data_IF_217085698794
#
_entry.id   IF_217085698794
#
_cell.length_a   1.000
_cell.length_b   1.000
_cell.length_c   1.000
_cell.angle_alpha   90.00
_cell.angle_beta   90.00
_cell.angle_gamma   90.00
#
_symmetry.space_group_name_H-M   'P 1'
#
loop_
_entity.id
_entity.type
_entity.pdbx_description
1 polymer ?
#
# COMPACT_ATOMS: atom_id res chain seq x y z
N UNK A 1 -11.25 7.03 23.36
CA UNK A 1 -11.34 5.67 22.49
C UNK A 1 -12.94 5.54 23.35
N UNK A 2 -13.92 5.67 21.66
CA UNK A 2 -15.23 5.25 21.48
C UNK A 2 -15.26 4.09 21.69
N UNK A 3 -15.41 2.70 22.56
CA UNK A 3 -15.86 1.38 22.60
C UNK A 3 -17.30 0.63 21.81
N UNK A 4 -16.85 -0.03 21.16
CA UNK A 4 -17.74 -0.30 19.80
C UNK A 4 -19.16 -0.90 20.29
N UNK A 5 -18.87 -0.81 21.76
CA UNK A 5 -20.49 -1.78 22.70
C UNK A 5 -20.77 -0.87 22.92
N UNK A 6 -20.44 0.55 22.83
CA UNK A 6 -21.53 1.96 23.44
C UNK A 6 -22.47 2.03 22.09
N UNK A 7 -21.81 1.79 20.65
CA UNK A 7 -22.42 2.08 19.93
C UNK A 7 -24.10 1.44 19.49
N UNK A 8 -23.59 0.02 19.80
CA UNK A 8 -24.63 -1.07 19.83
C UNK A 8 -25.30 -0.76 20.83
N UNK A 9 -25.05 -0.24 22.17
CA UNK A 9 -26.02 0.02 22.94
C UNK A 9 -27.18 1.03 22.58
N UNK A 10 -26.41 2.06 21.84
CA UNK A 10 -27.34 3.01 21.46
C UNK A 10 -28.59 2.85 20.43
N UNK A 11 -27.76 2.19 19.22
CA UNK A 11 -28.55 1.68 18.22
C UNK A 11 -29.92 0.70 18.41
N UNK A 12 -29.64 -0.15 19.68
CA UNK A 12 -30.32 -1.08 20.40
C UNK A 12 -31.88 -0.02 20.80
N UNK A 13 -31.41 1.02 21.72
CA UNK A 13 -32.50 2.43 22.22
C UNK A 13 -33.12 2.88 21.60
N UNK A 14 -32.72 3.33 20.16
CA UNK A 14 -33.50 3.89 18.86
C UNK A 14 -33.97 2.87 18.44
N UNK A 15 -33.70 1.57 18.12
CA UNK A 15 -34.32 0.23 17.65
C UNK A 15 -35.80 0.36 18.53
N UNK A 16 -35.59 0.21 19.16
CA UNK A 16 -36.75 0.25 20.63
C UNK A 16 -37.82 1.28 20.30
N UNK A 17 -36.91 2.61 20.39
CA UNK A 17 -38.08 3.47 20.43
C UNK A 17 -38.79 3.69 19.18
N UNK A 18 -38.19 3.28 17.71
CA UNK A 18 -39.14 2.87 16.80
C UNK A 18 -40.02 2.31 16.51
N UNK A 19 -39.45 0.80 17.41
CA UNK A 19 -40.74 -0.08 17.53
C UNK A 19 -41.32 0.28 17.73
N UNK A 20 -41.58 0.96 18.81
CA UNK A 20 -42.55 1.09 20.34
C UNK A 20 -43.73 2.33 19.59
N UNK A 21 -43.03 3.45 18.43
CA UNK A 21 -43.72 4.38 17.98
C UNK A 21 -44.71 3.70 16.70
N UNK A 22 -44.01 2.88 16.11
CA UNK A 22 -44.14 2.25 14.63
C UNK A 22 -45.39 0.97 15.75
N UNK A 23 -45.37 0.80 16.40
CA UNK A 23 -46.03 -0.64 17.35
C UNK A 23 -47.78 0.17 17.71
N UNK A 24 -47.49 1.43 18.61
CA UNK A 24 -48.24 2.18 18.94
C UNK A 24 -48.95 2.53 17.83
N UNK A 25 -48.85 3.30 16.22
CA UNK A 25 -49.59 3.86 15.83
C UNK A 25 -49.97 2.36 14.93
N UNK A 26 -49.70 1.85 14.77
CA UNK A 26 -50.40 0.16 13.76
C UNK A 26 -51.45 -0.54 14.40
N UNK A 27 -51.21 -1.02 16.31
CA UNK A 27 -51.91 -1.91 16.25
C UNK A 27 -52.60 -1.08 17.57
N UNK A 28 -53.57 -1.78 18.02
CA UNK A 28 -54.49 -1.46 19.66
C UNK A 28 -54.37 -2.09 20.43
N UNK A 29 -54.36 -3.28 20.18
CA UNK A 29 -54.47 -4.16 21.28
C UNK A 29 -53.19 -4.91 22.34
N UNK A 30 -52.70 -4.43 23.26
CA UNK A 30 -51.78 -4.60 24.08
C UNK A 30 -50.63 -5.43 23.31
N UNK A 31 -51.04 -6.57 23.62
CA UNK A 31 -50.16 -7.79 23.62
C UNK A 31 -49.49 -7.71 22.45
N UNK A 32 -50.55 -7.22 20.79
CA UNK A 32 -49.40 -6.65 19.65
C UNK A 32 -48.42 -5.99 19.59
N UNK A 33 -49.25 -4.57 20.42
CA UNK A 33 -48.22 -3.60 20.68
C UNK A 33 -46.89 -4.38 20.86
N UNK A 34 -46.93 -4.97 22.38
CA UNK A 34 -45.48 -5.46 22.95
C UNK A 34 -44.89 -6.60 22.26
N UNK A 35 -45.60 -7.50 21.26
CA UNK A 35 -44.93 -8.53 20.76
C UNK A 35 -44.16 -7.82 19.15
N UNK A 36 -44.98 -7.16 18.46
CA UNK A 36 -43.88 -6.09 18.10
C UNK A 36 -42.77 -5.60 18.01
N UNK A 37 -43.35 -4.48 19.22
CA UNK A 37 -41.96 -3.64 19.50
C UNK A 37 -40.74 -4.84 20.12
N UNK A 38 -40.59 -5.80 20.72
CA UNK A 38 -39.87 -6.60 21.23
C UNK A 38 -39.31 -7.34 19.62
N UNK A 39 -40.17 -7.94 18.60
CA UNK A 39 -39.27 -8.32 17.39
C UNK A 39 -38.71 -7.48 16.45
N UNK A 40 -39.56 -6.07 16.59
CA UNK A 40 -38.88 -5.03 15.74
C UNK A 40 -37.10 -4.59 16.18
N UNK A 41 -36.85 -4.23 18.05
CA UNK A 41 -36.23 -4.27 19.05
C UNK A 41 -35.13 -5.22 18.61
N UNK A 42 -35.38 -6.51 18.45
CA UNK A 42 -34.24 -8.09 18.49
C UNK A 42 -33.71 -7.55 16.62
N UNK A 43 -35.02 -7.18 16.13
CA UNK A 43 -34.31 -7.17 14.80
C UNK A 43 -33.06 -6.13 14.54
N UNK A 44 -33.35 -4.93 14.76
CA UNK A 44 -32.12 -3.88 15.00
C UNK A 44 -31.14 -4.19 16.34
N UNK A 45 -31.22 -5.35 16.87
CA UNK A 45 -30.01 -5.03 17.66
C UNK A 45 -29.23 -6.38 16.93
N UNK A 46 -29.79 -7.71 16.28
CA UNK A 46 -29.26 -8.07 15.24
C UNK A 46 -28.35 -7.90 14.03
N UNK A 47 -29.03 -6.91 13.65
CA UNK A 47 -28.95 -6.05 12.40
C UNK A 47 -27.35 -5.27 12.96
N UNK A 48 -27.59 -4.27 13.94
CA UNK A 48 -26.31 -3.73 14.69
C UNK A 48 -25.26 -4.32 14.90
N UNK A 49 -25.29 -5.45 14.80
CA UNK A 49 -24.25 -6.65 15.34
C UNK A 49 -23.65 -7.10 13.75
N UNK A 50 -24.35 -7.61 13.49
CA UNK A 50 -23.95 -7.93 11.45
C UNK A 50 -23.11 -6.54 11.10
N UNK A 51 -23.65 -5.20 11.16
CA UNK A 51 -23.19 -3.85 10.93
C UNK A 51 -21.61 -3.92 11.57
N UNK A 52 -21.71 -4.21 12.70
CA UNK A 52 -20.33 -3.81 13.51
C UNK A 52 -19.45 -4.99 13.45
N UNK A 53 -19.92 -6.06 13.32
CA UNK A 53 -18.64 -6.82 12.60
C UNK A 53 -18.61 -7.10 11.42
N UNK A 54 -19.26 -6.39 10.29
CA UNK A 54 -18.61 -6.81 9.21
C UNK A 54 -18.21 -5.24 9.02
N UNK A 55 -18.36 -4.55 9.78
CA UNK A 55 -17.20 -2.92 9.81
C UNK A 55 -15.88 -3.69 10.68
N UNK A 56 -15.92 -3.98 11.34
CA UNK A 56 -14.84 -4.48 12.25
C UNK A 56 -13.57 -5.95 11.09
N UNK A 57 -14.50 -6.54 10.51
CA UNK A 57 -13.91 -7.41 9.15
C UNK A 57 -13.57 -6.17 8.50
N UNK A 58 -14.25 -5.55 7.59
CA UNK A 58 -13.40 -4.50 6.71
C UNK A 58 -12.23 -4.12 7.42
N UNK A 59 -12.27 -3.25 8.72
CA UNK A 59 -11.22 -2.75 8.85
C UNK A 59 -9.77 -3.72 9.21
N UNK A 60 -10.17 -4.75 9.50
CA UNK A 60 -9.08 -5.63 9.79
C UNK A 60 -8.62 -6.27 8.08
N UNK A 61 -9.59 -6.77 7.74
CA UNK A 61 -9.22 -6.71 6.06
C UNK A 61 -8.46 -5.95 5.71
N UNK A 62 -8.94 -4.78 5.57
CA UNK A 62 -8.20 -3.29 4.92
C UNK A 62 -6.71 -3.40 5.94
N UNK A 63 -6.40 -3.62 7.00
CA UNK A 63 -5.28 -3.65 7.47
C UNK A 63 -4.72 -5.12 6.69
N UNK A 64 -4.96 -6.19 6.44
CA UNK A 64 -4.07 -7.14 5.68
C UNK A 64 -3.92 -6.74 4.59
N UNK A 65 -4.95 -6.33 3.89
CA UNK A 65 -4.75 -6.17 2.34
C UNK A 65 -3.65 -4.84 2.45
N UNK A 66 -3.55 -3.92 3.12
CA UNK A 66 -2.44 -2.96 2.96
C UNK A 66 -1.83 -2.43 4.05
N UNK A 67 -0.45 -3.63 4.09
CA UNK A 67 0.33 -3.30 4.82
C UNK A 67 1.26 -2.69 4.50
N UNK A 68 0.89 -1.03 4.91
CA UNK A 68 1.95 0.08 4.39
C UNK A 68 3.50 -0.74 4.85
N UNK A 69 3.94 -0.89 6.19
CA UNK A 69 5.04 -1.09 6.73
C UNK A 69 5.77 -1.99 5.72
N UNK A 70 5.39 -3.04 5.60
CA UNK A 70 5.83 -4.37 4.62
C UNK A 70 6.16 -3.75 3.00
N UNK A 71 5.04 -2.93 2.96
CA UNK A 71 5.71 -2.65 1.15
C UNK A 71 6.51 -1.31 1.28
N UNK A 72 6.11 -0.41 2.34
CA UNK A 72 7.47 0.07 2.66
C UNK A 72 9.02 -0.20 2.62
N UNK A 73 8.90 -1.33 3.74
CA UNK A 73 10.56 -1.90 3.88
C UNK A 73 10.74 -2.42 2.29
N UNK A 74 9.95 -3.29 1.71
CA UNK A 74 10.38 -3.61 0.20
C UNK A 74 10.70 -2.65 -0.25
N UNK A 75 10.04 -1.71 -0.68
CA UNK A 75 10.19 -0.10 -1.22
C UNK A 75 11.66 0.60 -1.17
N UNK A 76 12.14 0.53 0.48
CA UNK A 76 13.39 1.03 0.61
C UNK A 76 14.51 -0.01 0.13
N UNK A 77 14.20 -1.55 0.55
CA UNK A 77 14.87 -2.45 -0.16
C UNK A 77 15.73 -2.24 -1.20
N UNK A 78 14.55 -2.10 -1.94
CA UNK A 78 14.51 -1.88 -4.10
C UNK A 78 15.47 -0.23 -4.50
N UNK A 79 14.90 0.25 -3.60
CA UNK A 79 16.09 1.72 -3.67
C UNK A 79 17.29 1.74 -3.05
N UNK A 80 17.14 1.14 -2.14
CA UNK A 80 19.05 0.99 -1.64
C UNK A 80 19.91 0.24 -2.58
N UNK A 81 19.16 -0.70 -3.50
CA UNK A 81 19.81 -1.99 -4.31
C UNK A 81 20.38 -1.20 -5.68
N UNK A 82 18.87 -0.25 -5.83
CA UNK A 82 19.09 0.52 -7.46
C UNK A 82 20.41 1.59 -6.96
N UNK A 83 20.32 1.96 -5.85
CA UNK A 83 21.83 3.11 -5.55
C UNK A 83 23.13 2.21 -5.46
N UNK A 84 23.20 1.16 -4.90
CA UNK A 84 23.94 0.63 -5.38
C UNK A 84 24.47 -0.04 -6.61
N UNK A 85 23.95 -0.46 -7.39
CA UNK A 85 23.79 -0.58 -9.08
C UNK A 85 24.09 0.51 -10.40
N UNK A 86 23.60 1.41 -9.62
CA UNK A 86 23.92 2.95 -10.23
C UNK A 86 25.36 3.24 -10.09
N UNK A 87 25.88 2.86 -8.44
CA UNK A 87 27.09 3.77 -8.30
C UNK A 87 28.31 1.89 -9.22
N UNK A 88 28.01 1.14 -9.17
CA UNK A 88 28.61 0.16 -9.68
C UNK A 88 28.68 0.78 -11.22
N UNK A 89 27.74 0.78 -11.78
CA UNK A 89 27.34 1.46 -13.04
C UNK A 89 28.77 2.14 -13.69
N UNK A 90 28.48 3.54 -12.97
CA UNK A 90 29.29 4.44 -12.76
C UNK A 90 31.05 4.34 -12.95
N UNK A 91 31.04 3.77 -11.86
CA UNK A 91 32.67 3.04 -11.45
C UNK A 91 33.25 2.49 -13.15
N UNK A 92 32.27 1.44 -13.31
CA UNK A 92 32.77 0.79 -14.65
C UNK A 92 32.69 1.61 -15.94
N UNK A 93 31.81 2.70 -15.79
CA UNK A 93 31.73 3.40 -17.08
C UNK A 93 33.26 4.17 -17.07
N UNK A 94 33.41 4.84 -16.15
CA UNK A 94 34.56 5.76 -15.43
C UNK A 94 36.46 4.69 -16.19
N UNK A 95 35.90 3.63 -15.46
CA UNK A 95 37.18 2.55 -16.12
C UNK A 95 36.80 1.83 -17.28
N UNK A 96 36.03 1.92 -17.99
CA UNK A 96 36.47 2.06 -19.56
C UNK A 96 36.04 2.94 -20.32
N UNK A 97 35.96 4.44 -19.89
CA UNK A 97 36.60 5.50 -20.35
C UNK A 97 37.85 5.88 -20.22
N UNK A 98 38.84 5.78 -18.80
CA UNK A 98 40.03 5.34 -18.66
C UNK A 98 41.22 4.52 -19.35
N UNK A 99 40.64 3.19 -19.79
CA UNK A 99 40.89 1.90 -20.53
C UNK A 99 40.83 2.59 -21.84
N UNK A 100 39.58 3.59 -22.97
CA UNK A 100 39.30 3.79 -24.20
C UNK A 100 41.03 5.43 -24.08
N UNK A 101 41.10 6.17 -23.15
CA UNK A 101 42.07 7.20 -23.40
C UNK A 101 43.74 6.82 -23.36
N UNK A 102 43.67 5.12 -22.78
CA UNK A 102 44.73 4.67 -22.35
C UNK A 102 45.11 3.75 -23.78
N UNK A 103 44.21 3.03 -24.63
CA UNK A 103 44.34 2.87 -26.12
C UNK A 103 44.37 4.20 -27.34
N UNK A 104 44.26 5.19 -26.69
CA UNK A 104 44.19 6.41 -27.56
C UNK A 104 45.64 7.07 -28.13
N UNK A 105 46.01 6.88 -26.67
CA UNK A 105 47.60 7.21 -26.47
C UNK A 105 48.58 5.90 -26.82
N UNK A 106 48.46 5.31 -26.44
CA UNK A 106 48.93 3.85 -27.22
C UNK A 106 48.83 3.50 -28.50
N UNK A 107 48.01 4.11 -29.44
CA UNK A 107 47.33 3.85 -31.16
C UNK A 107 48.45 5.70 -31.24
N UNK A 108 48.03 6.84 -30.53
CA UNK A 108 48.48 7.81 -31.49
C UNK A 108 50.26 7.94 -30.83
N UNK A 109 50.50 6.96 -30.33
CA UNK A 109 52.06 6.92 -29.96
C UNK A 109 53.09 6.31 -30.20
N UNK A 110 52.18 5.40 -31.44
CA UNK A 110 52.91 4.22 -32.16
C UNK A 110 52.99 4.67 -33.62
N UNK A 111 52.91 5.87 -33.72
CA UNK A 111 52.85 6.45 -35.23
C UNK A 111 53.26 7.87 -35.04
N UNK A 112 54.77 7.85 -34.87
CA UNK A 112 55.86 8.56 -35.74
C UNK A 112 57.14 7.80 -36.37
N UNK A 113 57.06 8.16 -38.22
CA UNK A 113 57.92 7.98 -38.36
C UNK A 113 58.70 6.03 -38.81
N UNK A 114 58.39 5.97 -40.35
CA UNK A 114 58.87 5.60 -41.45
C UNK A 114 58.86 6.15 -42.97
N UNK A 115 59.88 6.53 -43.78
CA UNK A 115 59.87 7.01 -44.56
C UNK A 115 60.32 8.30 -45.44
N UNK A 116 61.83 8.79 -45.04
CA UNK A 116 62.39 9.68 -45.20
C UNK A 116 64.13 9.56 -45.35
N UNK A 117 64.44 9.37 -46.23
CA UNK A 117 65.73 9.18 -46.87
C UNK A 117 66.95 7.84 -46.35
N UNK A 118 67.27 7.39 -47.49
CA UNK A 118 68.06 6.74 -47.77
C UNK A 118 68.08 6.24 -49.21
N UNK A 119 68.80 6.57 -50.61
CA UNK A 119 70.23 6.53 -50.24
C UNK A 119 70.80 7.19 -51.80
N UNK A 120 71.78 8.36 -51.90
CA UNK A 120 72.28 8.59 -53.07
C UNK A 120 73.53 7.93 -53.32
N UNK A 121 73.36 6.58 -54.31
CA UNK A 121 74.62 6.40 -54.77
C UNK A 121 74.56 5.52 -56.04
N UNK A 122 74.67 5.89 -57.53
CA UNK A 122 75.41 5.47 -58.31
C UNK A 122 74.81 6.10 -59.49
#
# INVERSE_FOLDING_TARGET
MIRPENFIYFFTVCGFFIGLIFSVINFIQPEDIILYTAAITLFFYLFIHVVVMNFVDIRRFGLELFNKKEYEEVSEYFVSELDVREKKMDSLLLSIEKMNDGYEKLTKGSLPGDGANQEKAA
#
